data_IF_677044991370
#
_entry.id   IF_677044991370
#
_cell.length_a   1.000
_cell.length_b   1.000
_cell.length_c   1.000
_cell.angle_alpha   90.00
_cell.angle_beta   90.00
_cell.angle_gamma   90.00
#
_symmetry.space_group_name_H-M   'P 1'
#
loop_
_entity.id
_entity.type
_entity.pdbx_description
1 polymer ?
#
# COMPACT_ATOMS: atom_id res chain seq x y z
N UNK A 1 -6.94 -9.62 9.52
CA UNK A 1 -6.15 -9.26 9.64
C UNK A 1 -4.81 -8.81 8.70
N UNK A 2 -4.15 -7.82 8.73
CA UNK A 2 -2.61 -7.60 7.87
C UNK A 2 -2.16 -8.74 8.69
N UNK A 3 -1.35 -9.63 7.92
CA UNK A 3 -0.04 -10.68 8.94
C UNK A 3 1.01 -10.03 8.24
N UNK A 4 1.24 -9.62 7.28
CA UNK A 4 3.03 -9.04 6.72
C UNK A 4 2.37 -7.97 5.86
N UNK A 5 3.10 -6.68 6.13
CA UNK A 5 3.37 -5.96 5.59
C UNK A 5 4.87 -5.50 4.98
N UNK A 6 5.56 -5.06 3.86
CA UNK A 6 6.28 -5.04 2.95
C UNK A 6 6.65 -3.61 2.28
N UNK A 7 7.34 -3.02 2.14
CA UNK A 7 7.38 -2.17 1.73
C UNK A 7 8.95 -1.91 0.56
N UNK A 8 8.55 -1.64 -0.64
CA UNK A 8 9.47 -1.58 -1.24
C UNK A 8 9.65 -0.70 -2.32
N UNK A 9 10.76 0.43 -1.88
CA UNK A 9 11.25 1.45 -2.52
C UNK A 9 11.88 0.87 -3.92
N UNK A 10 11.67 1.94 -4.81
CA UNK A 10 12.36 1.95 -5.88
C UNK A 10 11.62 1.29 -6.91
N UNK A 11 10.59 2.14 -7.54
CA UNK A 11 11.20 2.34 -9.26
C UNK A 11 11.64 3.72 -9.31
N UNK A 12 12.88 4.22 -9.55
CA UNK A 12 13.34 5.08 -10.30
C UNK A 12 13.61 5.95 -8.93
N UNK A 13 14.79 5.37 -8.29
CA UNK A 13 15.55 5.55 -7.52
C UNK A 13 16.13 7.09 -8.06
N UNK A 14 16.51 8.47 -7.29
CA UNK A 14 16.66 9.71 -7.76
C UNK A 14 16.31 10.23 -9.17
N UNK A 15 14.90 10.29 -9.27
CA UNK A 15 13.82 10.29 -9.92
C UNK A 15 13.03 11.24 -9.93
N UNK A 16 12.02 12.18 -10.21
CA UNK A 16 11.14 13.13 -9.66
C UNK A 16 9.87 12.74 -9.53
N UNK A 17 9.86 11.33 -10.19
CA UNK A 17 8.78 10.20 -10.11
C UNK A 17 8.67 9.16 -9.14
N UNK A 18 9.28 9.15 -7.99
CA UNK A 18 9.47 7.92 -6.90
C UNK A 18 8.48 7.22 -6.55
N UNK A 19 8.22 6.20 -7.08
CA UNK A 19 6.62 5.82 -6.76
C UNK A 19 7.31 4.38 -5.59
N UNK A 20 6.53 4.48 -4.77
CA UNK A 20 6.51 3.32 -3.45
C UNK A 20 5.83 1.85 -3.98
N UNK A 21 6.43 0.98 -4.06
CA UNK A 21 5.54 -0.40 -4.06
C UNK A 21 5.26 -1.18 -2.64
N UNK A 22 4.43 -1.47 -2.97
CA UNK A 22 4.43 -2.30 -1.25
C UNK A 22 4.02 -4.12 -1.49
N UNK A 23 3.74 -5.08 -0.92
CA UNK A 23 3.49 -5.90 -0.34
C UNK A 23 2.98 -5.93 0.56
N UNK A 24 1.79 -7.09 1.05
CA UNK A 24 0.78 -7.32 1.92
C UNK A 24 0.34 -8.34 1.59
N UNK A 25 -0.04 -9.38 3.04
CA UNK A 25 -0.48 -10.65 3.11
C UNK A 25 -1.73 -10.04 3.94
N UNK A 26 -3.27 -10.49 3.56
CA UNK A 26 -4.39 -10.02 4.41
C UNK A 26 -4.83 -11.44 4.12
N UNK A 27 -5.26 -11.99 5.55
CA UNK A 27 -6.62 -13.05 5.29
C UNK A 27 -5.79 -13.81 4.70
N UNK A 28 -4.45 -13.88 4.35
CA UNK A 28 -3.97 -15.23 3.78
C UNK A 28 -3.60 -15.12 1.99
N UNK A 29 -4.12 -14.39 1.62
CA UNK A 29 -4.07 -13.61 0.19
C UNK A 29 -2.81 -12.50 0.13
N UNK A 30 -1.55 -12.80 -0.58
CA UNK A 30 -0.74 -11.98 -1.13
C UNK A 30 -1.65 -10.96 -1.81
N UNK A 31 -1.50 -9.53 -1.81
CA UNK A 31 -1.57 -8.45 -2.11
C UNK A 31 -0.53 -7.33 -2.53
N UNK A 32 -0.59 -6.77 -3.93
CA UNK A 32 0.83 -6.00 -4.14
C UNK A 32 0.30 -4.78 -4.70
N UNK A 33 0.92 -3.71 -4.48
CA UNK A 33 0.22 -2.72 -5.11
C UNK A 33 1.38 -1.29 -5.43
N UNK A 34 1.10 -0.36 -6.27
CA UNK A 34 1.80 0.91 -5.82
C UNK A 34 1.28 2.19 -4.88
N UNK A 35 1.83 3.35 -3.99
CA UNK A 35 1.27 3.76 -3.71
C UNK A 35 1.99 5.39 -4.35
N UNK A 36 0.87 6.49 -4.36
CA UNK A 36 1.68 7.59 -4.89
C UNK A 36 0.91 8.58 -4.92
N UNK A 37 1.58 10.18 -3.91
CA UNK A 37 0.97 11.02 -3.76
C UNK A 37 -1.11 10.57 -3.33
N UNK A 38 -1.15 9.93 -2.68
CA UNK A 38 -2.04 9.60 -1.53
C UNK A 38 -3.27 8.47 -2.47
N UNK A 39 -2.93 8.12 -3.86
CA UNK A 39 -3.35 7.44 -4.40
C UNK A 39 -2.75 5.60 -4.84
N UNK A 40 -3.36 4.77 -4.21
CA UNK A 40 -3.47 3.39 -4.21
C UNK A 40 -3.91 2.66 -5.54
N UNK A 41 -2.51 2.51 -6.09
CA UNK A 41 -3.30 1.51 -7.38
C UNK A 41 -2.71 -0.05 -7.24
N UNK A 42 -3.89 -1.25 -7.08
CA UNK A 42 -3.52 -2.34 -7.01
C UNK A 42 -2.95 -3.32 -8.14
N UNK A 43 -1.98 -3.99 -7.62
CA UNK A 43 -1.62 -5.21 -9.14
C UNK A 43 -2.43 -6.05 -9.03
N UNK A 44 -2.32 -7.16 -10.22
CA UNK A 44 -2.90 -8.40 -10.36
C UNK A 44 -2.10 -9.62 -9.73
N UNK A 45 -3.28 -10.02 -8.79
CA UNK A 45 -4.67 -10.09 -8.72
C UNK A 45 -5.16 -8.98 -7.83
N UNK A 46 -6.37 -8.51 -8.74
CA UNK A 46 -6.75 -7.10 -7.72
C UNK A 46 -8.26 -7.73 -6.15
N UNK A 47 -7.52 -7.07 -4.89
CA UNK A 47 -8.21 -7.56 -4.07
C UNK A 47 -9.74 -7.07 -4.31
N UNK A 48 -10.26 -6.07 -4.40
CA UNK A 48 -11.90 -6.59 -5.08
C UNK A 48 -12.25 -7.98 -5.55
N UNK A 49 -11.64 -8.36 -5.80
CA UNK A 49 -11.92 -10.08 -6.39
C UNK A 49 -11.87 -10.97 -5.58
N UNK A 50 -11.39 -10.53 -4.42
CA UNK A 50 -11.07 -11.74 -3.40
C UNK A 50 -11.91 -11.64 -1.47
N UNK A 51 -11.80 -10.27 -1.64
CA UNK A 51 -12.54 -9.44 -0.11
C UNK A 51 -13.65 -8.55 -0.54
N UNK A 52 -14.00 -8.55 -1.41
CA UNK A 52 -15.28 -7.51 -2.19
C UNK A 52 -15.05 -5.87 -1.28
N UNK A 53 -15.95 -4.98 -1.87
CA UNK A 53 -15.64 -3.42 -1.50
C UNK A 53 -15.51 -2.78 -0.61
N UNK A 54 -16.52 -3.61 0.55
CA UNK A 54 -16.18 -2.75 1.83
C UNK A 54 -15.08 -3.59 2.48
N UNK A 55 -14.19 -4.40 2.35
CA UNK A 55 -12.86 -4.93 2.73
C UNK A 55 -12.42 -4.13 2.45
N UNK A 56 -12.25 -3.89 1.00
CA UNK A 56 -10.92 -3.16 0.51
C UNK A 56 -11.25 -1.55 0.48
N UNK A 57 -12.22 -0.75 0.96
CA UNK A 57 -12.10 0.23 1.77
C UNK A 57 -11.18 0.66 2.77
N UNK A 58 -11.31 -0.27 3.63
CA UNK A 58 -10.64 -0.94 4.81
C UNK A 58 -9.33 -1.20 4.70
N UNK A 59 -9.03 -1.66 3.81
CA UNK A 59 -7.86 -2.57 3.67
C UNK A 59 -6.80 -1.03 2.85
N UNK A 60 -7.53 0.08 1.71
CA UNK A 60 -7.02 0.61 1.52
C UNK A 60 -6.66 2.05 2.21
N UNK A 61 -7.56 2.48 3.24
CA UNK A 61 -7.38 3.02 4.31
C UNK A 61 -6.26 2.58 5.12
N UNK A 62 -6.20 1.37 6.06
CA UNK A 62 -4.86 0.86 6.53
C UNK A 62 -3.58 0.96 5.81
N UNK A 63 -3.52 0.53 4.53
CA UNK A 63 -2.33 1.24 3.81
C UNK A 63 -1.93 2.35 3.57
N UNK A 64 -2.75 3.21 3.01
CA UNK A 64 -2.82 4.55 2.95
C UNK A 64 -2.02 5.12 4.38
N UNK A 65 -2.44 5.03 5.64
CA UNK A 65 -2.08 5.31 6.70
C UNK A 65 -0.65 4.86 7.06
N UNK A 66 -0.29 3.74 6.36
CA UNK A 66 1.03 3.15 7.00
C UNK A 66 1.84 3.89 6.00
N UNK A 67 1.77 4.02 4.96
CA UNK A 67 2.46 4.96 3.67
C UNK A 67 2.43 6.51 3.96
N UNK A 68 1.51 6.78 4.91
CA UNK A 68 1.74 8.19 4.94
C UNK A 68 2.41 7.91 6.09
N UNK A 69 2.51 7.35 7.04
CA UNK A 69 3.62 7.44 8.25
C UNK A 69 4.76 7.38 7.92
N UNK A 70 5.25 6.08 7.05
CA UNK A 70 6.10 5.89 6.45
C UNK A 70 7.15 6.95 5.55
N UNK A 71 6.32 7.16 4.80
CA UNK A 71 7.00 8.53 3.86
C UNK A 71 6.69 10.09 4.27
N UNK A 72 5.86 10.54 5.44
CA UNK A 72 6.23 11.73 5.97
C UNK A 72 6.10 11.18 7.82
N UNK A 73 7.76 11.50 8.05
CA UNK A 73 7.95 11.33 9.03
C UNK A 73 8.07 12.19 10.34
N UNK A 74 6.68 13.31 9.96
CA UNK A 74 6.10 14.72 10.65
C UNK A 74 4.99 14.15 11.18
N UNK A 75 5.02 14.09 12.57
CA UNK A 75 4.48 14.59 13.82
C UNK A 75 4.30 13.71 14.84
N UNK A 76 5.78 13.28 15.85
CA UNK A 76 5.89 13.70 16.67
C UNK A 76 7.21 14.69 17.04
N UNK A 77 6.09 15.83 17.32
CA UNK A 77 6.57 17.09 18.02
C UNK A 77 6.35 17.05 19.55
#
# INVERSE_FOLDING_TARGET
>A
MITKFQLTKILFQNQFHERYSFSLNYQGNNFQGIYHKGVIDWFNPHPFNKIGSQQLGKLESIVATIMQKLLCPCKNA
#
